data_IF_281151123862
#
_entry.id   IF_281151123862
#
_cell.length_a   1.000
_cell.length_b   1.000
_cell.length_c   1.000
_cell.angle_alpha   90.00
_cell.angle_beta   90.00
_cell.angle_gamma   90.00
#
_symmetry.space_group_name_H-M   'P 1'
#
loop_
_entity.id
_entity.type
_entity.pdbx_description
1 polymer ?
#
# COMPACT_ATOMS: atom_id res chain seq x y z
N UNK A 1 31.09 -15.69 -13.35
CA UNK A 1 29.73 -15.56 -13.80
C UNK A 1 29.32 -15.18 -12.56
N UNK A 2 28.83 -13.72 -12.84
CA UNK A 2 28.62 -13.23 -11.15
C UNK A 2 26.96 -13.86 -11.09
N UNK A 3 27.11 -13.81 -9.42
CA UNK A 3 25.40 -14.43 -8.72
C UNK A 3 24.36 -13.68 -8.99
N UNK A 4 23.83 -13.43 -9.70
CA UNK A 4 22.32 -12.46 -9.73
C UNK A 4 21.14 -12.45 -8.41
N UNK A 5 20.58 -11.44 -7.73
CA UNK A 5 19.89 -11.56 -7.23
C UNK A 5 18.70 -10.63 -7.19
N UNK A 6 17.85 -11.01 -7.55
CA UNK A 6 16.42 -10.58 -7.70
C UNK A 6 15.47 -10.08 -6.58
N UNK A 7 15.07 -8.45 -6.24
CA UNK A 7 14.13 -8.41 -5.34
C UNK A 7 12.95 -8.29 -5.64
N UNK A 8 11.87 -8.59 -4.86
CA UNK A 8 10.50 -7.64 -4.92
C UNK A 8 10.71 -6.40 -3.92
N UNK A 9 10.25 -6.09 -4.41
CA UNK A 9 10.53 -4.38 -4.31
C UNK A 9 8.95 -3.86 -3.02
N UNK A 10 8.24 -3.84 -3.22
CA UNK A 10 7.08 -3.81 -2.33
C UNK A 10 6.45 -4.82 -1.34
N UNK A 11 5.94 -4.52 0.14
CA UNK A 11 6.23 -5.64 1.18
C UNK A 11 7.40 -6.45 1.16
N UNK A 12 8.63 -6.33 0.28
CA UNK A 12 9.98 -6.74 0.72
C UNK A 12 10.63 -6.34 1.51
N UNK A 13 11.32 -5.01 -0.31
CA UNK A 13 12.31 -4.41 0.44
C UNK A 13 11.54 -2.78 1.36
N UNK A 14 10.31 -2.71 0.48
CA UNK A 14 9.47 -1.08 1.19
C UNK A 14 8.83 -1.85 2.12
N UNK A 15 8.14 -1.17 3.28
CA UNK A 15 7.24 -1.08 4.09
C UNK A 15 6.32 -0.56 4.27
N UNK A 16 4.82 -0.60 4.58
CA UNK A 16 4.05 -0.37 4.41
C UNK A 16 3.48 0.75 5.76
N UNK A 17 4.74 1.10 6.50
CA UNK A 17 4.17 1.57 7.52
C UNK A 17 4.16 3.71 7.32
N UNK A 18 4.72 3.97 6.46
CA UNK A 18 4.37 5.15 5.96
C UNK A 18 3.24 5.74 5.15
N UNK A 19 2.34 4.44 4.80
CA UNK A 19 0.88 4.07 4.54
C UNK A 19 0.09 3.83 5.60
N UNK A 20 0.46 3.03 6.38
CA UNK A 20 -0.62 3.36 7.83
C UNK A 20 -0.90 4.47 8.18
N UNK A 21 0.95 4.96 8.62
CA UNK A 21 0.55 6.25 9.33
C UNK A 21 0.12 7.35 8.75
N UNK A 22 0.35 7.47 7.18
CA UNK A 22 -0.66 8.42 6.52
C UNK A 22 -1.92 8.15 7.05
N UNK A 23 -2.68 6.77 6.68
CA UNK A 23 -4.10 7.11 6.96
C UNK A 23 -4.57 7.12 7.96
N UNK A 24 -3.76 7.07 9.54
CA UNK A 24 -4.03 7.14 10.83
C UNK A 24 -3.72 8.90 11.09
N UNK A 25 -3.08 9.68 10.26
CA UNK A 25 -2.68 11.05 10.34
C UNK A 25 -4.41 11.50 9.79
N UNK A 26 -4.49 11.17 8.57
CA UNK A 26 -5.21 12.07 7.71
C UNK A 26 -6.81 11.72 8.13
N UNK A 27 -7.04 10.58 8.29
CA UNK A 27 -8.57 9.92 8.37
C UNK A 27 -8.87 9.30 10.08
N UNK A 28 -7.57 8.46 10.67
CA UNK A 28 -7.88 8.02 11.74
C UNK A 28 -8.74 8.24 12.85
N UNK A 29 -9.12 9.60 12.73
CA UNK A 29 -10.53 9.88 14.02
C UNK A 29 -11.79 9.73 13.36
N UNK A 30 -11.54 10.08 12.25
CA UNK A 30 -13.14 9.38 11.35
C UNK A 30 -13.54 8.15 11.88
N UNK A 31 -12.39 7.32 11.01
CA UNK A 31 -12.46 5.85 10.94
C UNK A 31 -12.70 5.33 13.06
N UNK A 32 -12.35 5.95 13.91
CA UNK A 32 -12.07 5.41 14.99
C UNK A 32 -13.68 5.68 15.70
N UNK A 33 -14.79 6.93 15.16
CA UNK A 33 -16.35 6.61 15.43
C UNK A 33 -16.99 5.35 14.80
N UNK A 34 -16.73 4.46 13.85
CA UNK A 34 -16.85 3.45 13.28
C UNK A 34 -16.23 1.97 14.08
N UNK A 35 -15.40 2.47 15.18
CA UNK A 35 -14.35 1.36 15.80
C UNK A 35 -13.35 0.41 14.55
N UNK A 36 -13.04 1.47 13.58
CA UNK A 36 -12.02 0.93 12.41
C UNK A 36 -10.87 1.50 13.00
N UNK A 37 -10.01 0.26 12.85
CA UNK A 37 -8.34 0.95 13.03
C UNK A 37 -7.40 1.60 11.72
N UNK A 38 -7.25 2.44 11.38
CA UNK A 38 -6.37 2.89 10.61
C UNK A 38 -5.94 1.69 9.79
N UNK A 39 -5.01 0.61 10.67
CA UNK A 39 -4.23 0.05 10.23
C UNK A 39 -5.42 -1.46 9.51
N UNK A 40 -6.17 -1.62 10.05
CA UNK A 40 -7.26 -2.72 9.61
C UNK A 40 -8.25 -1.93 8.15
N UNK A 41 -8.16 -0.48 8.18
CA UNK A 41 -8.85 -0.12 7.32
C UNK A 41 -7.88 -0.18 5.78
N UNK A 42 -6.42 0.30 6.01
CA UNK A 42 -5.31 0.16 5.13
C UNK A 42 -5.22 -1.48 4.31
N UNK A 43 -5.04 -1.98 5.34
CA UNK A 43 -4.90 -4.01 5.24
C UNK A 43 -5.81 -3.95 3.85
N UNK A 44 -7.61 -3.58 4.47
CA UNK A 44 -8.45 -4.24 3.74
C UNK A 44 -8.63 -4.03 2.50
N UNK A 45 -8.46 -2.04 2.66
CA UNK A 45 -8.49 -1.22 1.03
C UNK A 45 -7.76 -1.62 0.25
N UNK A 46 -6.17 -1.93 0.89
CA UNK A 46 -5.07 -2.33 -0.38
C UNK A 46 -4.81 -3.51 -0.82
N UNK A 47 -5.80 -4.81 -0.51
CA UNK A 47 -5.98 -6.31 -0.54
C UNK A 47 -6.54 -6.26 -1.55
N UNK A 48 -7.82 -5.16 -1.56
CA UNK A 48 -8.86 -5.39 -2.23
C UNK A 48 -8.61 -4.75 -3.72
N UNK A 49 -7.43 -3.57 -3.92
CA UNK A 49 -7.07 -2.90 -5.00
C UNK A 49 -5.91 -4.15 -5.21
N UNK A 50 -5.19 -4.69 -4.67
CA UNK A 50 -4.11 -5.83 -5.07
C UNK A 50 -4.89 -6.57 -6.09
N UNK A 51 -6.35 -7.26 -5.70
CA UNK A 51 -6.61 -8.08 -6.17
C UNK A 51 -7.70 -7.77 -7.40
N UNK A 52 -8.52 -6.56 -7.58
CA UNK A 52 -8.81 -6.14 -8.47
C UNK A 52 -8.00 -5.40 -9.83
N UNK A 53 -6.73 -5.06 -9.24
CA UNK A 53 -5.56 -4.84 -9.87
C UNK A 53 -5.11 -5.76 -10.68
N UNK A 54 -4.55 -7.06 -10.20
CA UNK A 54 -4.65 -8.45 -10.68
C UNK A 54 -5.57 -8.86 -12.00
N UNK A 55 -6.64 -8.84 -11.26
CA UNK A 55 -7.87 -9.26 -12.62
C UNK A 55 -7.80 -8.63 -13.35
N UNK A 56 -7.74 -6.66 -13.51
CA UNK A 56 -7.30 -6.06 -14.61
C UNK A 56 -6.51 -6.17 -15.52
N UNK A 57 -5.44 -6.79 -14.81
CA UNK A 57 -3.92 -7.10 -15.84
C UNK A 57 -4.09 -8.25 -16.27
N UNK A 58 -4.51 -9.18 -15.83
CA UNK A 58 -4.80 -10.37 -16.43
C UNK A 58 -6.17 -10.42 -17.53
N UNK A 59 -6.82 -9.59 -17.20
CA UNK A 59 -8.02 -9.34 -18.52
C UNK A 59 -7.29 -8.43 -19.38
N UNK A 60 -6.18 -8.11 -20.07
CA UNK A 60 -5.76 -7.12 -20.94
C UNK A 60 -6.26 -5.25 -20.52
N UNK A 61 -7.16 -5.27 -19.38
CA UNK A 61 -7.58 -3.87 -19.07
C UNK A 61 -6.81 -3.34 -17.97
N UNK A 62 -6.02 -3.08 -18.25
CA UNK A 62 -4.26 -2.51 -17.42
C UNK A 62 -4.88 -0.99 -16.94
N UNK A 63 -4.94 -0.77 -15.66
CA UNK A 63 -5.36 0.36 -14.40
C UNK A 63 -3.90 0.60 -13.76
N UNK A 64 -3.67 1.87 -13.51
CA UNK A 64 -2.52 2.62 -12.69
C UNK A 64 -2.96 2.01 -11.25
N UNK A 65 -2.27 1.05 -10.29
CA UNK A 65 -2.40 0.68 -9.19
C UNK A 65 -3.37 2.14 -8.67
N UNK A 66 -2.82 3.34 -8.50
CA UNK A 66 -3.53 4.27 -7.49
C UNK A 66 -4.74 4.67 -8.24
N UNK A 67 -4.80 4.39 -9.50
CA UNK A 67 -6.71 4.91 -9.76
C UNK A 67 -7.61 4.08 -9.15
N UNK A 68 -6.91 2.42 -9.16
CA UNK A 68 -7.66 1.01 -9.03
C UNK A 68 -8.07 1.42 -7.01
N UNK A 69 -6.44 1.94 -6.46
CA UNK A 69 -6.79 2.60 -5.27
C UNK A 69 -8.20 3.50 -4.61
N UNK A 70 -8.30 4.46 -5.88
CA UNK A 70 -9.11 5.83 -5.50
C UNK A 70 -10.10 5.03 -6.33
N UNK A 71 -10.54 4.16 -6.77
CA UNK A 71 -11.86 3.78 -7.08
C UNK A 71 -12.60 2.57 -6.19
N UNK A 72 -11.54 2.40 -5.21
CA UNK A 72 -12.14 1.48 -4.48
C UNK A 72 -11.84 1.72 -2.68
N UNK A 73 -12.15 3.20 -2.86
CA UNK A 73 -11.27 4.11 -1.52
C UNK A 73 -12.93 4.03 -0.50
N UNK A 74 -13.96 4.58 -1.04
CA UNK A 74 -15.45 4.25 -0.12
C UNK A 74 -16.13 3.24 -0.56
N UNK A 75 -15.90 2.06 -1.57
CA UNK A 75 -16.06 1.15 -1.57
C UNK A 75 -15.68 -0.09 0.10
N UNK A 76 -14.25 0.59 0.05
CA UNK A 76 -13.66 -0.26 1.10
C UNK A 76 -14.28 0.04 2.61
N UNK A 77 -14.35 1.76 2.60
CA UNK A 77 -15.23 2.49 3.67
C UNK A 77 -16.95 1.78 4.21
N UNK A 78 -17.24 1.76 3.29
CA UNK A 78 -18.60 0.65 3.22
C UNK A 78 -18.39 -0.64 3.50
N UNK A 79 -17.73 -0.99 3.09
CA UNK A 79 -17.43 -3.05 3.35
C UNK A 79 -16.90 -2.75 4.73
N UNK A 80 -16.60 -1.98 5.21
CA UNK A 80 -16.23 -1.64 6.83
C UNK A 80 -16.59 -1.47 7.95
N UNK A 81 -17.87 -1.00 7.37
CA UNK A 81 -18.97 -0.27 8.41
C UNK A 81 -19.63 0.86 8.34
N UNK A 82 -19.15 1.86 7.42
CA UNK A 82 -18.85 2.98 7.73
C UNK A 82 -20.48 3.22 5.98
N UNK A 83 -21.36 3.60 6.91
CA UNK A 83 -23.19 3.18 5.82
C UNK A 83 -22.79 3.94 4.70
N UNK A 84 -22.95 5.43 4.94
CA UNK A 84 -22.21 6.69 4.14
C UNK A 84 -21.38 7.31 3.80
N UNK A 85 -20.03 6.54 3.08
CA UNK A 85 -18.47 7.18 3.06
C UNK A 85 -18.58 8.56 2.37
N UNK A 86 -19.20 8.79 1.77
CA UNK A 86 -19.18 10.24 0.70
C UNK A 86 -19.51 11.12 1.39
N UNK A 87 -20.86 11.32 2.67
CA UNK A 87 -21.09 12.36 3.32
C UNK A 87 -19.61 12.55 4.48
N UNK A 88 -18.66 11.74 5.21
CA UNK A 88 -18.27 11.34 5.75
C UNK A 88 -16.24 11.89 5.75
N UNK A 89 -16.56 11.22 3.92
CA UNK A 89 -14.74 11.24 3.78
C UNK A 89 -14.62 11.86 2.46
N UNK A 90 -13.70 12.53 2.76
CA UNK A 90 -13.53 13.23 1.04
C UNK A 90 -12.67 12.88 0.14
N UNK A 91 -12.17 13.15 -0.96
CA UNK A 91 -11.43 12.98 -2.31
C UNK A 91 -10.19 13.58 -1.74
N UNK A 92 -9.77 14.95 -1.34
CA UNK A 92 -8.83 15.19 -0.79
C UNK A 92 -8.40 14.33 0.74
N UNK A 93 -8.89 13.77 0.83
CA UNK A 93 -8.28 12.73 2.30
C UNK A 93 -7.96 11.55 1.68
N UNK A 94 -8.57 10.96 0.74
CA UNK A 94 -8.16 9.57 0.18
C UNK A 94 -7.24 9.84 -0.93
N UNK A 95 -7.13 11.20 -1.12
CA UNK A 95 -5.58 11.18 -2.33
C UNK A 95 -3.94 11.43 -1.03
N UNK A 96 -4.20 11.70 0.08
CA UNK A 96 -3.60 12.36 1.12
C UNK A 96 -2.87 10.85 1.56
N UNK A 97 -4.16 10.25 1.86
CA UNK A 97 -3.71 8.45 2.75
C UNK A 97 -2.86 7.93 1.16
N UNK A 98 -3.30 7.93 -0.11
CA UNK A 98 -2.56 7.47 -1.65
C UNK A 98 -1.38 8.12 -1.77
N UNK A 99 -0.84 9.35 -0.89
CA UNK A 99 0.31 9.95 -1.13
C UNK A 99 0.98 9.19 -0.36
N UNK A 100 0.40 8.22 1.05
CA UNK A 100 1.38 7.40 1.94
C UNK A 100 2.00 6.43 1.44
N UNK A 101 1.16 5.92 0.40
CA UNK A 101 1.52 4.56 -0.21
C UNK A 101 2.33 4.80 -1.69
N UNK A 102 2.55 6.24 -2.10
CA UNK A 102 3.38 6.36 -3.21
C UNK A 102 4.85 6.54 -2.30
N UNK A 103 5.04 7.21 -1.14
CA UNK A 103 6.24 7.13 0.23
C UNK A 103 6.62 6.30 0.85
N UNK A 104 6.55 4.86 0.16
CA UNK A 104 6.94 3.58 1.39
C UNK A 104 8.43 3.99 1.21
N UNK A 105 9.01 3.27 2.45
CA UNK A 105 9.97 3.67 2.75
C UNK A 105 10.79 2.65 2.88
N UNK A 106 12.13 2.22 2.43
CA UNK A 106 12.71 0.94 2.32
C UNK A 106 13.11 0.50 3.86
N UNK A 107 12.87 -0.62 4.28
CA UNK A 107 13.37 -1.28 5.77
C UNK A 107 14.89 -0.95 5.92
N UNK A 108 14.71 -0.79 7.16
CA UNK A 108 15.95 0.03 7.75
C UNK A 108 17.41 -1.35 7.55
N UNK A 109 16.49 -2.90 8.05
CA UNK A 109 17.62 -3.61 7.80
C UNK A 109 18.16 -3.90 6.15
N UNK A 110 17.54 -3.73 5.26
CA UNK A 110 18.11 -4.33 4.04
C UNK A 110 19.15 -3.64 3.94
N UNK A 111 19.79 -2.96 4.42
CA UNK A 111 21.28 -2.31 4.32
C UNK A 111 22.23 -3.28 4.47
N UNK A 112 21.98 -4.01 5.92
CA UNK A 112 22.77 -4.75 6.21
C UNK A 112 22.66 -6.28 5.16
N UNK A 113 20.98 -6.83 4.84
CA UNK A 113 21.16 -7.64 4.29
C UNK A 113 21.93 -7.72 3.10
N UNK A 114 21.98 -6.51 2.16
CA UNK A 114 22.55 -6.42 0.92
C UNK A 114 24.22 -6.32 1.06
N UNK A 115 24.25 -5.57 2.33
CA UNK A 115 25.74 -5.79 2.71
C UNK A 115 26.11 -7.61 2.21
N UNK A 116 25.91 -8.03 3.14
CA UNK A 116 26.18 -9.92 3.36
C UNK A 116 26.10 -10.56 1.80
N UNK A 117 24.83 -10.24 1.03
CA UNK A 117 24.53 -10.62 0.09
C UNK A 117 26.02 -10.09 -0.89
N UNK A 118 26.58 -8.85 -1.17
CA UNK A 118 27.42 -8.56 -1.86
C UNK A 118 28.42 -9.11 -0.74
N UNK A 119 29.12 -9.53 0.07
CA UNK A 119 30.49 -10.08 0.56
C UNK A 119 30.34 -11.42 0.13
N UNK A 120 29.20 -12.28 0.10
CA UNK A 120 29.11 -13.51 -0.42
C UNK A 120 29.33 -13.62 -2.34
N UNK A 121 29.46 -12.33 -2.73
CA UNK A 121 29.93 -12.66 -4.47
C UNK A 121 28.34 -12.19 -5.01
N UNK A 122 27.00 -12.15 -4.60
CA UNK A 122 25.69 -11.52 -5.05
C UNK A 122 25.91 -10.31 -5.51
N UNK A 123 25.59 -9.99 -6.86
CA UNK A 123 25.40 -8.03 -7.40
C UNK A 123 23.81 -8.45 -7.76
N UNK A 124 23.58 -7.24 -7.36
CA UNK A 124 22.04 -6.87 -7.55
C UNK A 124 21.43 -6.22 -8.92
N UNK A 125 20.31 -7.37 -9.21
CA UNK A 125 19.94 -6.59 -10.90
C UNK A 125 18.61 -5.43 -10.56
N UNK A 126 18.58 -4.56 -11.04
CA UNK A 126 17.66 -2.97 -11.02
C UNK A 126 16.19 -3.61 -11.80
#
# INVERSE_FOLDING_TARGET
MGKHIIFDVVGTCVSFDAYFASIAATIGPKLSTYNITPKHFGYTWMTAAELEFTFLSISESYRPYKDVMRALFYRSLFMAGVPDPRSVFTDEERDACIAGYASLQLRPELVNAFEKLRDAGFEGGG
#
